data_IF_600931003537
#
_entry.id   IF_600931003537
#
_cell.length_a   1.000
_cell.length_b   1.000
_cell.length_c   1.000
_cell.angle_alpha   90.00
_cell.angle_beta   90.00
_cell.angle_gamma   90.00
#
_symmetry.space_group_name_H-M   'P 1'
#
loop_
_entity.id
_entity.type
_entity.pdbx_description
1 polymer ?
#
# COMPACT_ATOMS: atom_id res chain seq x y z
N UNK A 1 -17.58 25.57 24.64
CA UNK A 1 -17.25 24.50 23.47
C UNK A 1 -17.25 25.08 22.17
N UNK A 2 -15.89 24.70 21.89
CA UNK A 2 -15.62 24.58 20.62
C UNK A 2 -16.74 23.69 19.61
N UNK A 3 -17.53 24.58 18.82
CA UNK A 3 -18.30 23.50 18.16
C UNK A 3 -16.94 22.76 16.57
N UNK A 4 -17.72 22.00 17.54
CA UNK A 4 -16.79 20.68 16.59
C UNK A 4 -17.52 19.72 15.44
N UNK A 5 -17.21 20.96 14.41
CA UNK A 5 -17.80 20.40 13.09
C UNK A 5 -16.88 18.90 11.98
N UNK A 6 -17.83 17.96 12.15
CA UNK A 6 -17.37 16.72 11.78
C UNK A 6 -17.50 17.27 10.08
N UNK A 7 -16.34 16.80 9.49
CA UNK A 7 -16.05 17.12 7.86
C UNK A 7 -15.69 16.09 7.22
N UNK A 8 -15.94 15.60 6.14
CA UNK A 8 -15.64 14.76 5.03
C UNK A 8 -14.37 14.18 5.21
N UNK A 9 -13.77 15.01 6.08
CA UNK A 9 -11.64 14.62 5.75
C UNK A 9 -11.81 13.49 7.21
N UNK A 10 -12.65 14.07 8.37
CA UNK A 10 -12.52 13.17 9.75
C UNK A 10 -13.03 11.91 9.69
N UNK A 11 -13.89 11.75 8.29
CA UNK A 11 -14.56 10.45 8.41
C UNK A 11 -13.69 9.74 7.60
N UNK A 12 -12.70 10.03 6.71
CA UNK A 12 -12.09 9.49 5.53
C UNK A 12 -10.78 9.52 6.74
N UNK A 13 -10.48 9.86 7.23
CA UNK A 13 -9.00 9.85 8.68
C UNK A 13 -9.76 8.60 9.60
N UNK A 14 -10.82 8.55 10.24
CA UNK A 14 -11.25 7.48 10.99
C UNK A 14 -11.12 6.08 10.38
N UNK A 15 -11.80 5.87 8.65
CA UNK A 15 -11.85 5.06 8.10
C UNK A 15 -10.49 4.47 7.23
N UNK A 16 -9.57 5.40 7.31
CA UNK A 16 -7.86 5.55 7.23
C UNK A 16 -7.11 4.19 8.24
N UNK A 17 -7.48 5.08 9.10
CA UNK A 17 -6.93 4.47 10.80
C UNK A 17 -7.44 2.64 10.73
N UNK A 18 -8.72 2.99 11.37
CA UNK A 18 -9.26 1.14 10.88
C UNK A 18 -9.08 0.52 9.94
N UNK A 19 -8.91 1.11 8.47
CA UNK A 19 -8.60 -0.02 7.82
C UNK A 19 -7.03 -0.02 7.45
N UNK A 20 -6.62 0.60 7.53
CA UNK A 20 -4.92 0.73 6.52
C UNK A 20 -3.73 0.75 7.42
N UNK A 21 -4.21 2.05 8.51
CA UNK A 21 -3.36 1.92 9.66
C UNK A 21 -2.96 0.91 10.47
N UNK A 22 -4.16 0.29 11.60
CA UNK A 22 -3.87 -0.66 12.23
C UNK A 22 -3.82 -2.22 11.45
N UNK A 23 -4.04 -2.53 10.29
CA UNK A 23 -3.72 -3.87 9.49
C UNK A 23 -2.66 -3.62 8.19
N UNK A 24 -2.44 -2.41 8.72
CA UNK A 24 -1.33 -2.47 7.31
C UNK A 24 -0.04 -2.20 7.99
N UNK A 25 0.18 -0.62 8.18
CA UNK A 25 1.27 -0.03 8.83
C UNK A 25 1.57 -0.42 9.96
N UNK A 26 0.93 -1.06 11.13
CA UNK A 26 1.41 -1.19 12.49
C UNK A 26 1.64 -2.50 12.10
N UNK A 27 0.27 -3.05 12.04
CA UNK A 27 0.60 -4.71 11.88
C UNK A 27 1.95 -5.23 11.11
N UNK A 28 1.71 -5.07 9.48
CA UNK A 28 2.86 -5.21 8.92
C UNK A 28 4.18 -4.75 8.48
N UNK A 29 4.08 -3.39 8.14
CA UNK A 29 5.43 -2.94 8.45
C UNK A 29 5.54 -2.53 9.84
N UNK A 30 5.49 -2.39 10.89
CA UNK A 30 5.67 -2.13 12.29
C UNK A 30 6.04 -3.43 12.85
N UNK A 31 5.41 -4.04 13.47
CA UNK A 31 5.39 -4.85 15.08
C UNK A 31 6.11 -5.93 13.99
N UNK A 32 5.28 -6.73 13.43
CA UNK A 32 5.17 -8.28 12.63
C UNK A 32 7.36 -8.28 12.08
N UNK A 33 7.59 -7.27 11.17
CA UNK A 33 8.74 -7.28 10.48
C UNK A 33 9.85 -6.94 11.58
N UNK A 34 9.74 -6.01 12.27
CA UNK A 34 10.84 -5.13 13.63
C UNK A 34 10.93 -6.88 14.48
N UNK A 35 9.81 -7.04 15.09
CA UNK A 35 10.04 -8.31 16.20
C UNK A 35 10.21 -9.31 15.64
N UNK A 36 10.40 -9.96 14.23
CA UNK A 36 10.80 -11.08 13.88
C UNK A 36 12.35 -10.89 13.24
N UNK A 37 12.75 -9.60 14.01
CA UNK A 37 14.45 -9.41 13.99
C UNK A 37 15.00 -8.90 15.23
N UNK A 38 14.04 -9.04 16.61
CA UNK A 38 14.31 -8.75 17.77
C UNK A 38 14.70 -6.99 17.74
N UNK A 39 13.87 -6.67 16.82
CA UNK A 39 14.29 -4.75 16.96
C UNK A 39 13.19 -4.07 17.30
N UNK A 40 12.72 -3.37 18.03
CA UNK A 40 11.97 -2.75 18.84
C UNK A 40 11.69 -1.13 18.01
N UNK A 41 10.85 -0.95 16.93
CA UNK A 41 10.61 0.58 16.29
C UNK A 41 9.72 0.86 17.00
N UNK A 42 10.05 2.37 17.60
CA UNK A 42 9.45 3.13 18.31
C UNK A 42 8.75 4.17 17.62
N UNK A 43 7.18 4.61 17.70
CA UNK A 43 6.24 5.28 16.51
C UNK A 43 5.98 7.29 17.48
N UNK A 44 7.14 7.26 17.14
CA UNK A 44 6.75 8.87 17.88
C UNK A 44 5.51 9.46 17.51
N UNK A 45 5.48 9.27 16.16
CA UNK A 45 3.77 10.27 15.58
C UNK A 45 2.13 9.43 16.16
N UNK A 46 2.35 8.47 17.01
CA UNK A 46 1.00 8.00 17.12
C UNK A 46 0.93 8.04 19.04
N UNK A 47 2.56 9.14 19.47
CA UNK A 47 2.19 9.49 20.94
C UNK A 47 0.20 10.19 21.56
N UNK A 48 0.15 9.68 22.38
CA UNK A 48 -1.87 9.78 22.34
C UNK A 48 -1.91 11.61 22.69
N UNK A 49 -0.80 12.00 23.48
CA UNK A 49 -1.18 13.58 23.59
C UNK A 49 -0.76 14.43 22.36
N UNK A 50 -0.24 14.34 21.07
CA UNK A 50 0.20 14.42 20.17
C UNK A 50 -0.85 14.00 19.31
N UNK A 51 -1.65 13.37 18.91
CA UNK A 51 -2.74 12.54 18.50
C UNK A 51 -3.70 13.45 18.80
N UNK A 52 -4.19 13.53 20.00
CA UNK A 52 -5.15 14.49 20.74
C UNK A 52 -4.77 16.06 20.38
N UNK A 53 -4.05 16.30 20.35
CA UNK A 53 -3.17 17.69 20.14
C UNK A 53 -4.33 18.16 19.00
N UNK A 54 -3.48 16.81 18.03
CA UNK A 54 -3.81 17.16 16.09
C UNK A 54 -5.17 17.27 15.70
N UNK A 55 -5.98 16.39 16.83
CA UNK A 55 -7.18 15.80 16.57
C UNK A 55 -8.10 17.31 16.42
N UNK A 56 -7.49 18.28 17.40
CA UNK A 56 -8.34 19.43 17.74
C UNK A 56 -7.89 20.54 16.92
N UNK A 57 -6.82 20.11 15.64
CA UNK A 57 -6.64 20.53 14.66
C UNK A 57 -7.41 21.01 13.56
N UNK A 58 -7.63 22.54 13.05
CA UNK A 58 -8.57 22.57 12.21
C UNK A 58 -7.84 22.20 10.75
N UNK A 59 -9.18 21.41 9.97
CA UNK A 59 -8.54 20.74 8.71
C UNK A 59 -7.90 21.23 7.91
N UNK A 60 -7.91 22.40 7.66
CA UNK A 60 -7.20 23.67 6.79
C UNK A 60 -6.05 23.23 7.27
N UNK A 61 -5.22 23.34 8.14
CA UNK A 61 -3.87 23.16 9.12
C UNK A 61 -2.95 21.88 8.44
N UNK A 62 -4.19 20.74 8.28
CA UNK A 62 -3.88 19.00 7.91
C UNK A 62 -3.46 19.12 6.69
N UNK A 63 -4.48 20.09 5.84
CA UNK A 63 -4.49 19.64 4.22
C UNK A 63 -4.64 21.01 3.80
N UNK A 64 -3.40 21.90 3.17
CA UNK A 64 -3.55 23.71 2.48
C UNK A 64 -3.73 23.44 1.10
N UNK A 65 -4.78 23.80 0.27
CA UNK A 65 -4.95 24.44 -0.60
C UNK A 65 -3.73 25.81 -1.10
N UNK A 66 -2.81 25.46 -1.85
CA UNK A 66 -1.84 26.55 -2.06
C UNK A 66 -1.51 26.77 -3.91
N UNK A 67 -2.11 27.96 -4.40
CA UNK A 67 -1.79 28.06 -5.96
C UNK A 67 -2.17 26.89 -7.10
N UNK A 68 -3.92 26.02 -5.90
CA UNK A 68 -4.73 25.26 -6.65
C UNK A 68 -3.85 24.47 -6.49
N UNK A 69 -2.96 23.80 -5.93
CA UNK A 69 -2.03 22.69 -5.13
C UNK A 69 -2.23 22.18 -3.79
N UNK A 70 -3.04 21.01 -4.11
CA UNK A 70 -3.29 20.00 -2.00
C UNK A 70 -1.78 19.61 -1.74
N UNK A 71 -1.48 20.44 -0.98
CA UNK A 71 -0.45 20.46 0.08
C UNK A 71 -0.60 19.45 1.39
N UNK A 72 0.03 18.31 1.30
CA UNK A 72 -0.65 17.43 2.38
C UNK A 72 0.41 17.77 3.59
N UNK A 73 0.59 17.41 4.90
CA UNK A 73 0.88 17.57 5.95
C UNK A 73 1.52 19.04 6.39
N UNK A 74 0.59 20.20 5.99
CA UNK A 74 0.94 21.43 5.72
C UNK A 74 1.41 22.06 7.23
N UNK A 75 0.95 21.93 8.47
CA UNK A 75 1.74 22.15 9.50
C UNK A 75 2.87 21.34 9.92
N UNK A 76 2.51 20.26 9.87
CA UNK A 76 3.83 19.40 10.02
C UNK A 76 5.12 20.32 9.29
N UNK A 77 4.82 20.49 7.82
CA UNK A 77 6.16 20.96 6.63
C UNK A 77 6.36 22.41 7.64
N UNK A 78 5.55 23.26 8.09
CA UNK A 78 5.81 24.24 8.83
C UNK A 78 6.69 23.78 10.12
N UNK A 79 6.61 22.80 10.62
CA UNK A 79 6.68 22.96 12.04
C UNK A 79 8.49 22.27 11.93
N UNK A 80 8.70 21.64 10.97
CA UNK A 80 9.63 20.89 10.12
C UNK A 80 10.94 21.49 9.50
N UNK A 81 10.09 22.76 8.88
CA UNK A 81 10.77 23.97 8.00
C UNK A 81 12.44 24.22 8.62
N UNK A 82 12.68 24.39 9.79
CA UNK A 82 14.28 25.14 10.28
C UNK A 82 14.97 23.96 10.42
N UNK A 83 14.74 22.51 10.31
CA UNK A 83 15.07 21.26 10.40
C UNK A 83 15.78 20.27 8.95
N UNK A 84 14.49 20.85 7.85
CA UNK A 84 14.99 20.36 7.00
C UNK A 84 15.11 20.99 6.02
N UNK A 85 15.77 20.34 4.50
CA UNK A 85 16.55 21.45 3.13
C UNK A 85 14.71 21.47 2.26
N UNK A 86 15.31 22.71 1.71
CA UNK A 86 13.75 22.85 1.01
C UNK A 86 13.26 21.79 -0.22
N UNK A 87 14.58 20.94 -0.48
CA UNK A 87 14.29 19.99 -1.09
C UNK A 87 13.01 19.04 -0.38
N UNK A 88 13.17 18.36 0.74
CA UNK A 88 12.36 17.39 1.55
C UNK A 88 11.41 18.18 1.76
N UNK A 89 11.51 19.65 2.09
CA UNK A 89 10.38 20.23 2.43
C UNK A 89 9.00 20.39 1.44
N UNK A 90 9.52 20.60 0.22
CA UNK A 90 8.75 20.93 -1.47
C UNK A 90 8.55 19.22 -2.07
N UNK A 91 9.19 18.33 -1.51
CA UNK A 91 8.75 17.31 -2.08
C UNK A 91 7.32 16.34 -1.39
N UNK A 92 7.35 15.53 -2.72
CA UNK A 92 5.69 14.86 -2.76
C UNK A 92 5.82 13.57 -1.73
N UNK A 93 4.68 13.48 -1.36
CA UNK A 93 4.62 12.28 -0.69
C UNK A 93 4.70 10.82 -1.14
N UNK A 94 6.16 10.48 -0.93
CA UNK A 94 6.05 9.02 -1.82
C UNK A 94 5.26 8.06 -0.40
N UNK A 95 4.93 6.93 -1.33
CA UNK A 95 4.19 5.69 -0.53
C UNK A 95 5.59 5.24 -0.33
N UNK A 96 5.56 4.25 1.25
CA UNK A 96 6.41 3.27 1.08
C UNK A 96 5.80 2.12 0.58
N UNK A 97 7.03 1.90 -0.70
CA UNK A 97 6.26 0.48 -1.50
C UNK A 97 7.55 -0.27 -2.01
N UNK A 98 7.82 -1.31 -1.86
CA UNK A 98 8.53 -2.05 -2.54
C UNK A 98 8.82 -1.98 -4.30
N UNK A 99 9.77 -2.46 -4.61
CA UNK A 99 10.00 -2.50 -6.26
C UNK A 99 9.23 -3.05 -6.42
N UNK A 100 8.54 -3.06 -7.67
CA UNK A 100 7.63 -4.21 -8.43
C UNK A 100 8.87 -5.09 -8.81
N UNK A 101 7.93 -6.44 -8.87
CA UNK A 101 9.14 -8.02 -9.09
C UNK A 101 9.20 -8.10 -10.12
N UNK A 102 8.22 -7.62 -11.42
CA UNK A 102 8.49 -7.36 -12.56
C UNK A 102 9.84 -6.88 -12.99
N UNK A 103 10.18 -5.71 -12.41
CA UNK A 103 11.24 -5.67 -13.32
C UNK A 103 12.86 -6.05 -13.14
N UNK A 104 13.36 -7.27 -12.25
CA UNK A 104 13.57 -8.43 -12.26
C UNK A 104 13.00 -9.71 -12.92
N UNK A 105 13.17 -10.15 -13.87
CA UNK A 105 12.98 -11.68 -14.31
C UNK A 105 13.44 -12.88 -13.61
N UNK A 106 14.69 -12.46 -13.03
CA UNK A 106 15.71 -13.40 -12.00
C UNK A 106 14.70 -13.00 -10.63
N UNK A 107 14.64 -12.50 -10.19
CA UNK A 107 13.46 -11.94 -8.72
C UNK A 107 12.88 -13.37 -8.75
N UNK A 108 13.16 -14.26 -7.29
CA UNK A 108 12.35 -15.30 -6.55
C UNK A 108 11.31 -15.03 -6.35
N UNK A 109 10.66 -13.90 -6.15
CA UNK A 109 9.30 -13.67 -6.20
C UNK A 109 8.45 -13.47 -7.71
N UNK A 110 9.29 -13.08 -8.20
CA UNK A 110 8.49 -13.37 -9.84
C UNK A 110 8.27 -14.57 -10.53
N UNK A 111 9.71 -15.17 -9.98
CA UNK A 111 9.63 -16.79 -10.33
C UNK A 111 8.25 -17.41 -9.43
N UNK A 112 8.40 -17.27 -8.65
CA UNK A 112 6.87 -17.73 -8.05
C UNK A 112 5.75 -17.41 -8.29
N UNK A 113 5.70 -16.04 -8.18
CA UNK A 113 4.46 -15.76 -8.63
C UNK A 113 4.17 -16.64 -10.50
N UNK A 114 5.07 -16.24 -11.17
CA UNK A 114 5.09 -17.22 -12.76
C UNK A 114 4.64 -18.61 -12.35
N UNK A 115 5.35 -19.32 -11.67
CA UNK A 115 4.86 -20.81 -11.32
C UNK A 115 3.61 -21.28 -10.53
N UNK A 116 3.42 -20.04 -9.62
CA UNK A 116 1.73 -19.94 -9.09
C UNK A 116 0.49 -20.12 -9.88
N UNK A 117 0.90 -18.73 -10.50
CA UNK A 117 -0.39 -18.53 -11.56
C UNK A 117 -0.59 -19.60 -12.48
N UNK A 118 0.81 -20.05 -12.96
CA UNK A 118 0.51 -21.20 -14.36
C UNK A 118 0.30 -22.86 -13.56
N UNK A 119 0.33 -22.76 -12.28
CA UNK A 119 -0.16 -24.06 -12.12
C UNK A 119 -1.12 -24.94 -11.92
N UNK A 120 -1.75 -25.43 -11.77
CA UNK A 120 -3.49 -26.15 -11.55
C UNK A 120 -4.42 -25.56 -10.83
N UNK A 121 -3.75 -25.52 -9.55
CA UNK A 121 -4.13 -25.06 -8.70
C UNK A 121 -5.14 -23.54 -8.73
N UNK A 122 -4.26 -22.75 -9.20
CA UNK A 122 -5.60 -21.78 -9.81
C UNK A 122 -7.14 -21.64 -10.67
N UNK A 123 -7.01 -23.25 -10.98
CA UNK A 123 -8.29 -23.72 -11.76
C UNK A 123 -9.33 -23.60 -10.50
N UNK A 124 -9.21 -23.77 -9.72
CA UNK A 124 -10.16 -23.89 -8.74
C UNK A 124 -10.88 -21.92 -8.79
N UNK A 125 -9.96 -21.50 -9.03
CA UNK A 125 -10.80 -20.02 -8.81
C UNK A 125 -10.90 -19.39 -10.61
N UNK A 126 -11.77 -20.25 -11.58
CA UNK A 126 -11.77 -20.51 -12.58
C UNK A 126 -13.54 -20.04 -12.54
N UNK A 127 -14.48 -20.01 -11.76
CA UNK A 127 -15.89 -19.45 -11.33
C UNK A 127 -15.82 -18.08 -10.94
N UNK A 128 -14.91 -17.18 -10.31
CA UNK A 128 -14.58 -16.02 -9.96
C UNK A 128 -13.55 -15.12 -10.91
N UNK A 129 -12.76 -15.91 -12.05
CA UNK A 129 -11.82 -15.11 -12.72
C UNK A 129 -11.40 -16.19 -13.83
N UNK A 130 -11.46 -14.78 -15.10
CA UNK A 130 -10.88 -15.55 -16.48
C UNK A 130 -9.48 -15.73 -16.02
N UNK A 131 -9.12 -17.30 -16.08
CA UNK A 131 -7.70 -18.03 -15.73
C UNK A 131 -6.91 -17.66 -16.74
N UNK A 132 -7.19 -17.44 -17.89
CA UNK A 132 -6.52 -17.38 -19.48
C UNK A 132 -6.00 -15.73 -19.83
N UNK A 133 -6.94 -14.89 -19.12
CA UNK A 133 -6.85 -13.80 -19.47
C UNK A 133 -6.04 -13.35 -18.30
N UNK A 134 -5.73 -13.94 -16.81
CA UNK A 134 -4.80 -13.78 -15.88
C UNK A 134 -3.24 -14.15 -16.58
N UNK A 135 -3.47 -15.25 -17.39
CA UNK A 135 -1.94 -15.95 -17.31
C UNK A 135 -1.71 -14.75 -18.68
N UNK A 136 -1.98 -14.41 -19.71
CA UNK A 136 -2.22 -13.52 -21.27
C UNK A 136 -1.23 -12.31 -20.38
N UNK A 137 -2.05 -11.52 -19.82
CA UNK A 137 -1.76 -10.12 -18.91
C UNK A 137 -0.02 -10.71 -17.96
N UNK A 138 -0.07 -11.67 -17.04
CA UNK A 138 1.07 -11.73 -16.58
C UNK A 138 2.17 -12.47 -17.20
N UNK A 139 2.02 -12.76 -18.54
CA UNK A 139 3.27 -12.76 -19.36
C UNK A 139 3.17 -11.58 -20.50
N UNK A 140 2.07 -10.66 -20.52
CA UNK A 140 2.69 -9.45 -21.43
C UNK A 140 2.92 -8.49 -20.04
N UNK A 141 3.08 -8.68 -19.02
CA UNK A 141 3.71 -7.46 -17.60
C UNK A 141 4.96 -6.91 -18.09
N UNK A 142 6.22 -7.79 -18.38
CA UNK A 142 7.42 -7.14 -18.62
C UNK A 142 7.60 -6.60 -20.24
N UNK A 143 6.59 -7.15 -21.23
CA UNK A 143 6.67 -6.07 -22.44
C UNK A 143 5.94 -4.60 -21.94
N UNK A 144 4.65 -4.59 -21.65
CA UNK A 144 4.34 -3.51 -20.58
C UNK A 144 4.62 -2.41 -19.76
N UNK A 145 5.98 -3.46 -19.58
CA UNK A 145 7.10 -2.43 -18.56
C UNK A 145 7.69 -1.92 -20.02
N UNK A 146 8.37 -2.16 -21.08
CA UNK A 146 9.34 -1.44 -21.65
C UNK A 146 8.69 -0.37 -22.57
N UNK A 147 7.49 -0.49 -22.48
CA UNK A 147 6.51 0.61 -22.83
C UNK A 147 6.48 1.49 -22.68
N UNK A 148 6.56 1.88 -21.42
CA UNK A 148 5.63 2.71 -20.28
C UNK A 148 6.43 3.06 -20.01
N UNK A 149 6.66 4.85 -20.49
CA UNK A 149 7.48 6.26 -19.63
C UNK A 149 6.60 6.80 -18.94
N UNK A 150 5.36 6.24 -18.45
CA UNK A 150 4.61 7.97 -17.46
C UNK A 150 3.95 7.03 -16.00
N UNK A 151 4.42 7.84 -15.19
CA UNK A 151 4.31 7.56 -13.89
C UNK A 151 2.77 7.07 -13.33
N UNK A 152 1.67 7.30 -14.01
CA UNK A 152 0.55 7.06 -13.88
C UNK A 152 -0.01 5.11 -14.20
N UNK A 153 0.87 5.36 -15.10
CA UNK A 153 0.67 3.42 -15.83
C UNK A 153 1.78 2.72 -15.42
N UNK A 154 2.67 3.30 -14.45
CA UNK A 154 3.38 2.38 -13.53
C UNK A 154 2.80 2.16 -12.52
N UNK A 155 1.98 3.36 -11.87
CA UNK A 155 1.31 2.93 -10.53
C UNK A 155 0.00 1.52 -10.95
N UNK A 156 -0.08 1.43 -12.33
CA UNK A 156 -1.28 0.25 -12.49
C UNK A 156 -0.72 -0.73 -12.77
N UNK A 157 0.66 -0.78 -13.44
CA UNK A 157 1.36 -2.14 -13.62
C UNK A 157 1.66 -2.78 -11.98
N UNK A 158 1.80 -1.71 -11.14
CA UNK A 158 2.50 -2.06 -9.25
C UNK A 158 0.55 -2.70 -9.20
N UNK A 159 0.09 -1.94 -9.29
CA UNK A 159 -1.49 -2.12 -8.40
C UNK A 159 -2.02 -3.90 -9.07
N UNK A 160 -1.90 -3.88 -10.35
CA UNK A 160 -1.61 -5.37 -10.80
C UNK A 160 -1.08 -6.74 -10.20
N UNK A 161 0.31 -5.91 -10.18
CA UNK A 161 1.31 -6.93 -9.33
C UNK A 161 0.33 -7.22 -7.80
N UNK A 162 0.16 -6.52 -7.15
CA UNK A 162 -0.14 -6.65 -5.98
C UNK A 162 -1.14 -6.93 -5.87
N UNK A 163 -2.50 -7.24 -6.84
CA UNK A 163 -3.62 -8.43 -7.33
C UNK A 163 -3.17 -9.62 -7.74
N UNK A 164 -1.78 -10.15 -8.57
CA UNK A 164 -1.58 -11.24 -8.25
C UNK A 164 -0.91 -11.50 -6.99
N UNK A 165 -0.17 -11.23 -6.27
CA UNK A 165 0.70 -11.66 -5.22
C UNK A 165 -0.56 -11.50 -4.69
N UNK A 166 -1.77 -11.37 -4.47
CA UNK A 166 -2.55 -11.85 -3.74
C UNK A 166 -3.38 -13.11 -4.11
N UNK A 167 -3.48 -13.33 -5.20
CA UNK A 167 -3.63 -14.83 -5.99
C UNK A 167 -3.34 -15.87 -5.08
N UNK A 168 -1.57 -15.45 -5.08
CA UNK A 168 -0.59 -15.90 -5.03
C UNK A 168 -0.73 -16.91 -4.16
N UNK A 169 -0.99 -15.41 -2.38
CA UNK A 169 -1.24 -16.25 -1.35
C UNK A 169 -2.02 -17.14 -1.11
N UNK A 170 -3.57 -16.45 -1.76
CA UNK A 170 -4.04 -17.69 -1.30
C UNK A 170 -3.99 -18.71 -1.75
N UNK A 171 -3.39 -19.00 -3.00
CA UNK A 171 -2.75 -20.39 -3.45
C UNK A 171 -1.81 -20.81 -2.47
N UNK A 172 -1.01 -20.68 -1.82
CA UNK A 172 -0.09 -20.71 -0.71
C UNK A 172 -1.10 -21.14 0.44
N UNK A 173 -2.08 -20.69 1.27
CA UNK A 173 -2.72 -20.85 2.33
C UNK A 173 -3.21 -22.07 1.70
N UNK A 174 -4.30 -22.31 0.67
CA UNK A 174 -4.80 -23.13 0.36
C UNK A 174 -3.65 -24.48 0.07
N UNK A 175 -2.70 -24.64 -0.27
CA UNK A 175 -2.00 -25.74 -0.40
C UNK A 175 -0.80 -25.82 0.83
N UNK A 176 -1.04 -24.95 2.02
CA UNK A 176 -0.59 -25.29 3.15
C UNK A 176 -1.66 -25.65 4.24
N UNK A 177 -3.21 -25.70 3.91
CA UNK A 177 -4.20 -25.82 4.46
C UNK A 177 -5.03 -27.22 4.21
N UNK A 178 -3.88 -27.43 3.05
CA UNK A 178 -5.15 -28.50 2.57
C UNK A 178 -6.51 -28.34 1.87
N UNK A 179 -6.95 -27.02 1.85
CA UNK A 179 -8.67 -26.59 1.84
C UNK A 179 -8.88 -27.15 0.07
N UNK A 180 -10.13 -28.25 0.48
CA UNK A 180 -10.98 -29.02 -0.87
C UNK A 180 -12.18 -27.74 -1.14
N UNK A 181 -11.46 -28.04 -2.60
CA UNK A 181 -13.01 -27.86 -3.06
C UNK A 181 -14.38 -27.99 -2.92
N UNK A 182 -15.21 -27.45 -2.21
CA UNK A 182 -16.70 -28.04 -1.71
C UNK A 182 -17.12 -28.03 -3.06
N UNK A 183 -17.04 -28.82 -4.05
CA UNK A 183 -17.97 -29.50 -5.46
C UNK A 183 -17.70 -30.28 -6.62
N UNK A 184 -16.28 -31.33 -5.53
CA UNK A 184 -16.16 -33.18 -6.30
C UNK A 184 -16.15 -34.08 -4.98
#
# INVERSE_FOLDING_TARGET
>A
MLNYKITRAHSTEYLSIKKSLLNILLKVFGDRSEMAHSVEGRTPYLDHYLVDYVNHLPTNMKLKLINGKLLEKYILRQVGRPYITNEIYQREKHPFLAPPTFLDRNSKVYQYMQDTLNSKDIQDLDYIFDIEHIRNSLNQLHKRQKEMENKLQLRELVSLEGFYLMLCSYITLKRRFNVKHEGQ
#
